data_IF_746644801061
#
_entry.id   IF_746644801061
#
_cell.length_a   1.000
_cell.length_b   1.000
_cell.length_c   1.000
_cell.angle_alpha   90.00
_cell.angle_beta   90.00
_cell.angle_gamma   90.00
#
_symmetry.space_group_name_H-M   'P 1'
#
loop_
_entity.id
_entity.type
_entity.pdbx_description
1 polymer ?
#
# COMPACT_ATOMS: atom_id res chain seq x y z
N UNK A 1 -20.48 -9.59 -4.69
CA UNK A 1 -20.93 -8.13 -4.76
C UNK A 1 -19.69 -7.56 -4.95
N UNK A 2 -19.14 -7.53 -6.54
CA UNK A 2 -17.80 -7.03 -7.00
C UNK A 2 -17.36 -5.83 -5.86
N UNK A 3 -18.21 -4.77 -5.57
CA UNK A 3 -18.19 -3.40 -5.25
C UNK A 3 -17.30 -3.95 -3.47
N UNK A 4 -18.21 -5.34 -2.78
CA UNK A 4 -17.68 -5.18 -1.40
C UNK A 4 -16.65 -6.38 -1.83
N UNK A 5 -16.16 -6.78 -2.56
CA UNK A 5 -14.70 -7.44 -3.20
C UNK A 5 -13.66 -6.58 -3.17
N UNK A 6 -13.97 -5.56 -3.60
CA UNK A 6 -13.40 -4.17 -3.75
C UNK A 6 -12.67 -3.55 -2.38
N UNK A 7 -14.00 -3.05 -1.57
CA UNK A 7 -13.51 -2.58 -0.27
C UNK A 7 -12.86 -3.25 0.58
N UNK A 8 -12.90 -4.84 0.43
CA UNK A 8 -12.25 -5.75 1.53
C UNK A 8 -10.88 -6.69 1.02
N UNK A 9 -10.41 -5.42 0.10
CA UNK A 9 -9.35 -6.22 -0.58
C UNK A 9 -8.22 -5.71 0.27
N UNK A 10 -7.43 -6.75 0.89
CA UNK A 10 -6.09 -6.07 1.76
C UNK A 10 -5.17 -5.15 0.69
N UNK A 11 -4.49 -4.46 1.34
CA UNK A 11 -3.20 -3.33 0.70
C UNK A 11 -2.17 -3.67 1.61
N UNK A 12 -1.28 -3.70 0.91
CA UNK A 12 0.32 -4.52 1.53
C UNK A 12 1.13 -3.11 0.73
N UNK A 13 2.22 -2.20 1.48
CA UNK A 13 3.31 -1.03 0.86
C UNK A 13 4.49 -1.89 1.17
N UNK A 14 5.16 -2.06 0.03
CA UNK A 14 6.67 -3.03 -0.16
C UNK A 14 7.74 -1.67 -0.52
N UNK A 15 8.35 -1.77 0.18
CA UNK A 15 9.63 -0.61 -0.14
C UNK A 15 10.69 -1.45 0.45
N UNK A 16 11.57 -1.97 -0.63
CA UNK A 16 13.09 -2.49 0.41
C UNK A 16 14.05 -2.17 -0.18
N UNK A 17 14.75 -2.15 0.03
CA UNK A 17 16.53 -1.82 0.02
C UNK A 17 16.88 -3.21 -0.63
N UNK A 18 16.93 -4.35 0.00
CA UNK A 18 17.66 -5.85 -0.18
C UNK A 18 16.28 -6.00 -0.85
N UNK A 19 16.12 -6.68 -1.82
CA UNK A 19 15.39 -7.26 -2.86
C UNK A 19 15.20 -8.78 -2.82
N UNK A 20 16.60 -9.19 -1.88
CA UNK A 20 16.35 -10.58 -1.77
C UNK A 20 14.72 -11.17 -1.46
N UNK A 21 14.51 -12.06 -1.61
CA UNK A 21 12.95 -12.98 -1.09
C UNK A 21 12.12 -12.37 -1.49
N UNK A 22 11.85 -10.70 -2.07
CA UNK A 22 10.75 -10.26 -1.58
C UNK A 22 9.96 -10.59 -3.15
N UNK A 23 10.30 -10.77 -3.82
CA UNK A 23 9.80 -11.32 -5.25
C UNK A 23 8.49 -12.38 -5.09
N UNK A 24 9.32 -13.48 -4.42
CA UNK A 24 8.62 -14.23 -3.82
C UNK A 24 7.25 -13.93 -2.97
N UNK A 25 7.83 -13.05 -2.11
CA UNK A 25 6.59 -12.69 -0.98
C UNK A 25 6.00 -11.70 -1.76
N UNK A 26 6.31 -11.14 -2.82
CA UNK A 26 4.69 -10.41 -3.45
C UNK A 26 3.79 -11.09 -4.38
N UNK A 27 5.05 -12.41 -4.75
CA UNK A 27 4.20 -13.00 -5.57
C UNK A 27 3.18 -13.08 -4.75
N UNK A 28 3.21 -14.26 -3.70
CA UNK A 28 2.93 -15.06 -2.74
C UNK A 28 1.21 -14.30 -2.44
N UNK A 29 1.39 -13.34 -2.17
CA UNK A 29 0.41 -12.15 -1.82
C UNK A 29 -0.46 -11.27 -2.94
N UNK A 30 0.10 -11.55 -3.97
CA UNK A 30 -0.70 -11.03 -5.15
C UNK A 30 -1.53 -12.20 -5.32
N UNK A 31 -1.20 -13.11 -5.41
CA UNK A 31 -1.53 -14.50 -5.71
C UNK A 31 -3.06 -14.61 -4.45
N UNK A 32 -2.71 -14.26 -3.51
CA UNK A 32 -3.96 -14.22 -2.42
C UNK A 32 -4.58 -13.24 -2.39
N UNK A 33 -4.76 -12.13 -3.67
CA UNK A 33 -5.88 -11.28 -4.13
C UNK A 33 -4.92 -9.91 -3.14
N UNK A 34 -4.03 -9.49 -2.63
CA UNK A 34 -3.39 -8.10 -2.04
C UNK A 34 -3.41 -7.31 -3.22
N UNK A 35 -3.70 -6.17 -2.53
CA UNK A 35 -3.46 -5.06 -3.51
C UNK A 35 -1.94 -4.67 -3.15
N UNK A 36 -0.80 -4.63 -4.09
CA UNK A 36 0.48 -3.93 -3.64
C UNK A 36 0.80 -2.62 -3.91
N UNK A 37 1.28 -1.61 -2.96
CA UNK A 37 1.92 -0.60 -3.30
C UNK A 37 3.02 -0.46 -3.37
N UNK A 38 3.76 0.04 -4.41
CA UNK A 38 5.68 0.30 -4.19
C UNK A 38 5.85 1.23 -4.88
N UNK A 39 7.39 1.27 -4.78
CA UNK A 39 8.01 2.87 -4.77
C UNK A 39 9.32 2.32 -5.43
N UNK A 40 9.97 3.24 -6.49
CA UNK A 40 11.25 2.83 -6.89
C UNK A 40 11.57 1.99 -7.38
N UNK A 41 12.74 1.33 -6.96
CA UNK A 41 13.47 0.04 -7.42
C UNK A 41 12.42 -1.10 -6.93
N UNK A 42 12.27 -1.08 -6.11
CA UNK A 42 11.19 -2.38 -5.86
C UNK A 42 9.99 -2.16 -6.29
N UNK A 43 9.36 -1.23 -7.11
CA UNK A 43 7.92 -1.19 -7.98
C UNK A 43 9.03 -1.84 -9.45
N UNK A 44 10.24 -1.06 -9.69
CA UNK A 44 10.51 -1.77 -10.91
C UNK A 44 10.84 -3.43 -10.85
N UNK A 45 11.16 -4.22 -9.49
CA UNK A 45 11.69 -5.32 -9.66
C UNK A 45 10.60 -6.23 -9.97
N UNK A 46 9.19 -5.74 -9.39
CA UNK A 46 7.99 -6.29 -9.18
C UNK A 46 6.93 -6.60 -10.55
N UNK A 47 7.25 -4.95 -11.13
CA UNK A 47 7.30 -5.03 -12.72
C UNK A 47 7.90 -6.14 -13.85
N UNK A 48 8.99 -5.97 -13.45
CA UNK A 48 9.32 -7.20 -14.65
C UNK A 48 9.29 -8.28 -14.37
N UNK A 49 9.21 -8.99 -13.13
CA UNK A 49 8.86 -10.22 -12.29
C UNK A 49 7.50 -10.42 -12.65
N UNK A 50 6.68 -9.43 -13.37
CA UNK A 50 5.50 -9.52 -13.88
C UNK A 50 4.53 -9.71 -12.63
N UNK A 51 4.77 -9.15 -11.65
CA UNK A 51 4.00 -9.28 -10.17
C UNK A 51 3.38 -7.71 -10.56
N UNK A 52 1.43 -7.89 -10.72
CA UNK A 52 1.00 -6.67 -10.49
C UNK A 52 1.36 -5.84 -9.16
N UNK A 53 1.50 -4.31 -9.35
CA UNK A 53 1.78 -4.12 -8.11
C UNK A 53 1.33 -2.18 -9.12
N UNK A 54 1.31 -1.11 -7.98
CA UNK A 54 0.88 0.22 -7.90
C UNK A 54 1.67 1.01 -7.76
N UNK A 55 1.89 2.10 -7.83
CA UNK A 55 3.30 2.92 -7.96
C UNK A 55 2.19 3.77 -6.64
N UNK A 56 3.24 4.24 -5.39
CA UNK A 56 2.47 5.23 -4.35
C UNK A 56 2.32 6.76 -4.65
N UNK A 57 2.60 6.93 -6.27
CA UNK A 57 2.42 8.15 -7.05
C UNK A 57 0.92 8.11 -7.54
N UNK A 58 0.95 6.58 -7.73
CA UNK A 58 -0.40 7.14 -8.08
C UNK A 58 -1.67 7.15 -7.32
N UNK A 59 -1.46 6.54 -6.18
CA UNK A 59 -2.38 6.91 -5.24
C UNK A 59 -2.28 8.42 -4.38
N UNK A 60 -0.71 8.56 -4.39
CA UNK A 60 -0.86 10.49 -3.22
C UNK A 60 -0.81 11.59 -4.60
N UNK A 61 -0.76 10.98 -5.63
CA UNK A 61 -0.57 12.01 -6.71
C UNK A 61 0.30 12.95 -6.89
N UNK A 62 1.48 12.98 -6.10
CA UNK A 62 1.95 13.99 -5.42
C UNK A 62 4.04 13.27 -6.17
N UNK A 63 4.53 13.35 -6.71
CA UNK A 63 6.02 13.23 -7.21
C UNK A 63 7.16 12.77 -6.30
N UNK A 64 7.71 11.84 -6.45
CA UNK A 64 9.15 11.39 -5.34
C UNK A 64 10.03 12.42 -5.26
N UNK A 65 9.89 13.25 -4.65
CA UNK A 65 11.38 14.34 -4.14
C UNK A 65 12.01 13.74 -2.93
N UNK A 66 12.92 14.33 -3.38
CA UNK A 66 14.05 14.74 -2.16
C UNK A 66 14.74 13.07 -2.37
N UNK A 67 14.86 12.39 -3.72
CA UNK A 67 15.41 10.99 -3.76
C UNK A 67 14.35 9.95 -3.26
N UNK A 68 13.26 10.40 -3.39
CA UNK A 68 12.06 9.64 -2.70
C UNK A 68 11.93 9.36 -1.33
N UNK A 69 12.99 10.21 -0.72
CA UNK A 69 12.25 10.29 1.02
C UNK A 69 11.02 11.00 1.72
N UNK A 70 10.34 11.63 0.83
CA UNK A 70 9.28 11.70 1.35
C UNK A 70 7.99 11.28 0.78
N UNK A 71 8.25 10.23 -0.19
CA UNK A 71 7.54 9.52 -1.45
C UNK A 71 5.94 8.70 -0.28
N UNK A 72 6.02 8.63 0.86
CA UNK A 72 5.10 8.17 1.74
C UNK A 72 4.12 8.82 2.99
N UNK A 73 5.31 10.32 2.81
CA UNK A 73 4.84 11.33 4.00
C UNK A 73 3.61 12.18 3.11
N UNK A 74 2.21 11.12 2.79
CA UNK A 74 1.11 11.78 2.58
C UNK A 74 0.19 11.09 3.04
N UNK A 75 -0.77 11.82 3.65
CA UNK A 75 -2.35 11.50 4.05
C UNK A 75 -2.61 10.39 3.55
N UNK A 76 -2.66 9.81 2.01
CA UNK A 76 -3.14 8.77 2.01
C UNK A 76 -2.60 7.36 1.81
N UNK A 77 -0.84 7.47 2.28
CA UNK A 77 -0.39 6.60 2.19
C UNK A 77 -0.47 6.11 4.09
N UNK A 78 0.32 7.37 4.98
CA UNK A 78 0.56 7.78 6.22
C UNK A 78 -1.06 7.38 7.25
N UNK A 79 -2.00 7.78 6.74
CA UNK A 79 -3.35 8.10 6.94
C UNK A 79 -3.81 6.23 7.14
N UNK A 80 -3.72 5.69 6.10
CA UNK A 80 -3.85 3.88 6.08
C UNK A 80 -3.10 3.60 6.90
N UNK A 81 -1.61 3.61 7.43
CA UNK A 81 -1.01 2.76 8.19
C UNK A 81 -1.10 3.26 9.32
N UNK A 82 -1.59 4.73 9.98
CA UNK A 82 -1.80 5.23 11.19
C UNK A 82 -3.01 5.00 11.70
N UNK A 83 -3.84 4.74 11.17
CA UNK A 83 -5.63 4.88 11.61
C UNK A 83 -5.46 3.53 13.02
N UNK A 84 -6.29 3.81 13.64
CA UNK A 84 -6.18 2.81 14.87
C UNK A 84 -7.35 1.90 14.45
N UNK A 85 -7.28 0.93 14.63
CA UNK A 85 -7.85 -0.39 14.65
C UNK A 85 -8.55 -1.03 15.74
N UNK A 86 -8.34 -0.71 16.98
CA UNK A 86 -8.54 -1.18 18.43
C UNK A 86 -10.09 -1.33 18.28
N UNK A 87 -10.66 -1.79 19.10
CA UNK A 87 -11.86 -2.16 19.31
C UNK A 87 -12.77 -0.52 19.50
N UNK A 88 -11.95 0.21 20.73
CA UNK A 88 -12.56 1.80 20.91
C UNK A 88 -12.55 2.79 19.88
N UNK A 89 -11.71 2.37 19.34
CA UNK A 89 -11.18 3.56 17.84
C UNK A 89 -11.48 3.41 16.77
N UNK A 90 -11.61 1.77 15.85
CA UNK A 90 -11.46 1.62 14.59
C UNK A 90 -12.53 2.24 13.86
N UNK A 91 -13.88 2.47 14.06
CA UNK A 91 -15.34 2.74 13.90
C UNK A 91 -14.74 4.08 13.49
N UNK A 92 -14.19 5.29 14.41
CA UNK A 92 -13.48 6.41 13.70
C UNK A 92 -13.19 6.83 13.42
N UNK A 93 -11.46 5.99 13.04
CA UNK A 93 -10.42 6.39 11.95
C UNK A 93 -11.14 5.27 11.11
N UNK A 94 -11.50 4.18 10.66
CA UNK A 94 -11.96 3.84 9.41
C UNK A 94 -13.02 4.31 8.69
N UNK A 95 -13.51 5.83 9.79
CA UNK A 95 -14.99 6.10 8.81
C UNK A 95 -14.21 7.58 8.63
N UNK A 96 -12.97 7.84 9.21
CA UNK A 96 -12.03 9.71 8.64
C UNK A 96 -11.42 8.96 7.47
N UNK A 97 -10.91 7.79 7.43
CA UNK A 97 -10.36 7.15 5.99
C UNK A 97 -11.26 6.69 4.75
N UNK A 98 -12.56 6.87 5.22
CA UNK A 98 -13.34 6.80 4.07
C UNK A 98 -14.31 7.82 3.73
N UNK A 99 -13.32 8.62 4.45
CA UNK A 99 -14.25 10.33 3.95
C UNK A 99 -13.65 10.66 3.10
N UNK A 100 -12.27 10.01 3.29
CA UNK A 100 -11.29 11.36 2.77
C UNK A 100 -10.87 10.11 1.40
N UNK A 101 -11.22 9.17 1.31
CA UNK A 101 -11.18 8.21 0.45
C UNK A 101 -9.65 7.73 0.77
N UNK A 102 -9.33 7.48 1.44
CA UNK A 102 -8.33 6.71 2.34
C UNK A 102 -8.60 5.18 2.08
N UNK A 103 -7.29 4.28 1.50
CA UNK A 103 -7.58 3.06 1.91
C UNK A 103 -6.88 2.53 3.10
N UNK A 104 -7.20 1.82 4.13
CA UNK A 104 -6.11 1.36 4.83
C UNK A 104 -5.06 0.77 4.27
N UNK A 105 -4.20 0.51 4.95
CA UNK A 105 -2.90 -0.42 4.42
C UNK A 105 -2.62 -1.30 5.48
N UNK A 106 -2.52 -2.60 5.15
CA UNK A 106 -2.59 -3.91 6.22
C UNK A 106 -1.52 -4.55 6.90
N UNK A 107 -0.38 -4.01 5.64
CA UNK A 107 0.83 -4.52 5.46
C UNK A 107 2.10 -3.70 5.58
N UNK A 108 2.76 -3.41 6.19
CA UNK A 108 4.40 -2.78 5.44
C UNK A 108 5.52 -3.48 5.25
N UNK A 109 6.38 -3.67 4.55
CA UNK A 109 7.32 -4.67 4.15
C UNK A 109 8.11 -3.34 3.67
N UNK A 110 9.57 -2.97 4.97
CA UNK A 110 10.30 -2.59 4.06
C UNK A 110 11.89 -2.78 4.49
#
# INVERSE_FOLDING_TARGET
MATNEATTKRRALISVSDKAGVLDFARDLAMAGWELLSTGGTLQALTAAGIPATSVVDVTGFPEIMDGRVKTLHPNIHGGILARRDAANAGAHLAELAAHSITPIDLVCV
#
